data_IF_015769644800
#
_entry.id   IF_015769644800
#
_cell.length_a   1.000
_cell.length_b   1.000
_cell.length_c   1.000
_cell.angle_alpha   90.00
_cell.angle_beta   90.00
_cell.angle_gamma   90.00
#
_symmetry.space_group_name_H-M   'P 1'
#
loop_
_entity.id
_entity.type
_entity.pdbx_description
1 polymer ?
#
# COMPACT_ATOMS: atom_id res chain seq x y z
N UNK A 1 10.01 -16.88 11.30
CA UNK A 1 8.60 -17.30 10.87
C UNK A 1 7.67 -16.68 11.00
N UNK A 2 7.17 -15.89 10.33
CA UNK A 2 7.41 -14.19 9.50
C UNK A 2 5.37 -14.04 9.65
N UNK A 3 5.79 -12.27 10.30
CA UNK A 3 4.28 -12.16 10.45
C UNK A 3 3.91 -12.20 8.93
N UNK A 4 4.53 -12.52 7.91
CA UNK A 4 3.79 -12.73 6.19
C UNK A 4 2.57 -13.82 6.57
N UNK A 5 3.89 -14.99 7.03
CA UNK A 5 3.51 -16.67 6.89
C UNK A 5 1.76 -16.40 7.41
N UNK A 6 2.13 -15.91 9.13
CA UNK A 6 1.01 -15.65 9.91
C UNK A 6 -0.26 -14.88 9.49
N UNK A 7 0.13 -13.69 8.95
CA UNK A 7 -0.82 -12.99 8.19
C UNK A 7 -1.83 -13.94 6.70
N UNK A 8 -1.08 -14.35 6.16
CA UNK A 8 -1.30 -15.61 5.01
C UNK A 8 -2.33 -16.29 5.37
N UNK A 9 -1.84 -17.58 7.03
CA UNK A 9 -2.42 -18.35 7.13
C UNK A 9 -3.63 -17.94 7.32
N UNK A 10 -3.91 -16.55 8.57
CA UNK A 10 -4.78 -16.31 9.08
C UNK A 10 -6.16 -15.44 7.96
N UNK A 11 -5.36 -15.22 6.85
CA UNK A 11 -6.27 -15.25 5.71
C UNK A 11 -6.78 -16.01 5.18
N UNK A 12 -6.07 -17.15 5.25
CA UNK A 12 -6.58 -18.22 4.09
C UNK A 12 -7.56 -19.18 5.47
N UNK A 13 -7.19 -19.00 6.18
CA UNK A 13 -8.30 -19.62 7.68
C UNK A 13 -9.53 -18.71 7.80
N UNK A 14 -9.61 -17.53 7.13
CA UNK A 14 -10.97 -16.44 7.61
C UNK A 14 -10.78 -15.94 8.95
N UNK A 15 -9.57 -16.51 9.63
CA UNK A 15 -9.41 -15.53 11.12
C UNK A 15 -8.72 -14.60 11.24
N UNK A 16 -8.00 -13.95 10.21
CA UNK A 16 -7.44 -12.86 10.27
C UNK A 16 -8.49 -11.59 10.58
N UNK A 17 -7.65 -11.15 11.62
CA UNK A 17 -8.65 -9.97 12.07
C UNK A 17 -7.33 -8.77 12.37
N UNK A 18 -7.98 -7.15 11.28
CA UNK A 18 -6.81 -6.34 10.96
C UNK A 18 -6.88 -5.84 12.75
N UNK A 19 -5.33 -6.37 13.21
CA UNK A 19 -4.88 -5.57 14.65
C UNK A 19 -4.56 -4.40 14.97
N UNK A 20 -4.65 -3.94 13.78
CA UNK A 20 -3.59 -2.36 13.47
C UNK A 20 -4.97 -2.21 12.42
N UNK A 21 -5.13 -0.10 12.91
CA UNK A 21 -5.61 0.24 12.00
C UNK A 21 -5.26 0.63 10.68
N UNK A 22 -3.80 0.46 10.41
CA UNK A 22 -2.99 0.97 9.21
C UNK A 22 -2.04 -0.51 9.13
N UNK A 23 -2.28 -1.48 7.93
CA UNK A 23 -1.19 -1.76 7.25
C UNK A 23 -0.73 -1.75 5.92
N UNK A 24 0.45 -1.48 5.80
CA UNK A 24 1.28 -1.44 4.08
C UNK A 24 1.82 -3.00 3.84
N UNK A 25 1.86 -3.57 2.64
CA UNK A 25 2.46 -4.16 2.32
C UNK A 25 2.91 -4.13 1.10
N UNK A 26 4.43 -4.34 0.72
CA UNK A 26 4.96 -4.15 -0.77
C UNK A 26 4.86 -5.42 -1.29
N UNK A 27 4.37 -5.23 -2.64
CA UNK A 27 4.52 -6.22 -3.66
C UNK A 27 5.00 -6.24 -4.46
N UNK A 28 6.19 -7.21 -4.44
CA UNK A 28 7.00 -6.74 -6.05
C UNK A 28 6.70 -7.01 -6.75
N UNK A 29 7.05 -6.51 -8.18
CA UNK A 29 7.80 -5.13 -8.10
C UNK A 29 7.28 -4.06 -7.63
N UNK A 30 6.26 -3.61 -8.22
CA UNK A 30 5.61 -1.96 -8.45
C UNK A 30 4.36 -2.22 -7.47
N UNK A 31 3.91 -2.21 -6.34
CA UNK A 31 2.31 -2.42 -6.35
C UNK A 31 2.41 -2.39 -4.65
N UNK A 32 1.87 -1.81 -4.10
CA UNK A 32 1.57 -1.69 -2.67
C UNK A 32 -0.07 -1.57 -2.23
N UNK A 33 -0.08 -2.18 -1.14
CA UNK A 33 -1.92 -3.28 -0.13
C UNK A 33 -1.68 -2.25 0.36
N UNK A 34 -2.30 -0.90 1.03
CA UNK A 34 -2.36 -0.26 1.96
C UNK A 34 -3.84 -0.75 2.77
N UNK A 35 -3.92 -0.95 3.80
CA UNK A 35 -5.55 -0.97 4.75
C UNK A 35 -5.03 0.11 5.58
N UNK A 36 -6.53 0.62 5.55
CA UNK A 36 -6.80 1.78 6.30
C UNK A 36 -7.99 1.76 7.13
N UNK A 37 -7.86 2.47 8.48
CA UNK A 37 -9.37 2.63 9.23
C UNK A 37 -9.33 3.86 9.28
N UNK A 38 -10.50 4.40 8.43
CA UNK A 38 -10.55 6.07 8.43
C UNK A 38 -11.70 6.65 9.08
N UNK A 39 -12.62 6.01 9.54
CA UNK A 39 -13.25 6.49 10.79
C UNK A 39 -13.84 5.35 11.39
N UNK A 40 -14.75 5.50 12.87
CA UNK A 40 -15.53 4.62 13.70
C UNK A 40 -17.01 5.44 13.89
N UNK A 41 -18.23 5.91 12.66
CA UNK A 41 -19.40 5.84 13.13
C UNK A 41 -20.35 5.23 14.10
N UNK A 42 -21.21 5.66 14.76
CA UNK A 42 -21.69 4.49 15.57
C UNK A 42 -21.26 3.35 15.93
N UNK A 43 -20.04 2.96 16.35
CA UNK A 43 -19.50 1.63 16.43
C UNK A 43 -18.95 1.22 15.65
N UNK A 44 -19.51 1.40 14.33
CA UNK A 44 -19.09 1.06 13.25
C UNK A 44 -17.91 1.02 12.71
N UNK A 45 -16.60 0.34 12.35
CA UNK A 45 -15.25 0.70 11.89
C UNK A 45 -15.14 0.88 10.09
N UNK A 46 -15.11 1.94 9.80
CA UNK A 46 -14.70 2.19 8.28
C UNK A 46 -13.59 1.36 7.80
N UNK A 47 -12.67 0.53 7.17
CA UNK A 47 -11.65 -0.01 7.14
C UNK A 47 -11.96 -0.47 5.75
N UNK A 48 -10.50 0.32 4.94
CA UNK A 48 -10.92 0.35 3.35
C UNK A 48 -9.09 -0.02 3.01
N UNK A 49 -9.41 -0.80 1.72
CA UNK A 49 -8.07 -1.89 1.25
C UNK A 49 -7.99 -0.70 0.06
N UNK A 50 -6.40 -0.37 -0.15
CA UNK A 50 -6.30 0.69 -1.24
C UNK A 50 -5.10 -0.45 -1.82
N UNK A 51 -4.90 -0.46 -3.42
CA UNK A 51 -4.39 -0.80 -4.14
C UNK A 51 -3.26 0.81 -4.90
N UNK A 52 -2.45 0.25 -4.50
CA UNK A 52 -1.01 1.55 -5.34
C UNK A 52 -0.43 0.56 -6.02
N UNK A 53 -0.18 0.56 -7.27
CA UNK A 53 0.50 0.72 -8.63
C UNK A 53 1.44 1.61 -9.04
N UNK A 54 2.57 1.94 -8.93
CA UNK A 54 3.93 2.49 -9.47
C UNK A 54 4.04 1.72 -11.04
N UNK A 55 3.75 2.77 -12.20
CA UNK A 55 4.58 2.18 -13.33
C UNK A 55 5.48 3.06 -13.84
N UNK A 56 6.79 2.45 -13.91
CA UNK A 56 7.93 3.67 -14.65
C UNK A 56 7.15 4.17 -16.10
N UNK A 57 7.41 5.23 -16.21
CA UNK A 57 7.47 5.84 -17.75
C UNK A 57 8.97 6.00 -18.02
N UNK A 58 9.72 6.66 -17.74
CA UNK A 58 10.87 7.19 -17.89
C UNK A 58 11.70 7.24 -16.53
N UNK A 59 13.11 7.25 -16.81
CA UNK A 59 13.93 7.51 -15.25
C UNK A 59 13.28 8.35 -14.58
N UNK A 60 12.83 9.50 -14.56
CA UNK A 60 12.46 10.71 -13.97
C UNK A 60 10.94 11.02 -13.60
N UNK A 61 9.75 9.29 -13.89
CA UNK A 61 8.46 9.41 -14.44
C UNK A 61 8.06 8.42 -13.55
N UNK A 62 6.92 8.21 -12.89
CA UNK A 62 6.10 7.12 -12.36
C UNK A 62 4.77 7.48 -12.73
N UNK A 63 3.92 6.50 -13.29
CA UNK A 63 2.59 6.65 -13.40
C UNK A 63 2.18 6.25 -12.27
N UNK A 64 0.99 6.65 -11.19
CA UNK A 64 0.55 6.40 -9.89
C UNK A 64 -1.08 5.90 -10.42
N UNK A 65 -1.49 4.13 -10.55
CA UNK A 65 -2.41 4.06 -10.61
C UNK A 65 -2.96 3.53 -9.41
N UNK A 66 -4.28 3.76 -8.81
CA UNK A 66 -4.87 3.46 -7.66
C UNK A 66 -6.22 2.99 -7.54
N UNK A 67 -6.27 2.06 -6.67
CA UNK A 67 -8.02 1.72 -6.03
C UNK A 67 -8.08 1.40 -5.07
N UNK A 68 -9.92 1.96 -4.66
CA UNK A 68 -10.10 1.90 -3.22
C UNK A 68 -10.84 1.12 -3.18
N UNK A 69 -11.49 -0.06 -2.27
CA UNK A 69 -12.63 -0.58 -1.73
C UNK A 69 -12.61 -0.95 -0.30
N UNK A 70 -13.80 -0.81 0.12
CA UNK A 70 -14.02 -1.36 1.16
C UNK A 70 -13.17 -2.66 1.67
N UNK A 71 -12.88 -2.73 3.09
CA UNK A 71 -11.90 -4.00 3.11
C UNK A 71 -13.19 -5.66 3.31
N UNK A 72 -13.00 -6.13 2.63
CA UNK A 72 -13.23 -7.61 2.63
C UNK A 72 -13.08 -8.21 4.12
N UNK A 73 -12.31 -7.61 4.89
CA UNK A 73 -11.78 -8.43 6.27
C UNK A 73 -13.09 -8.10 7.61
N UNK A 74 -13.50 -9.06 8.33
CA UNK A 74 -14.80 -9.24 9.33
C UNK A 74 -14.12 -8.27 10.34
N UNK A 75 -14.75 -6.84 10.36
CA UNK A 75 -15.12 -5.99 11.02
C UNK A 75 -15.61 -5.79 12.35
N UNK A 76 -16.16 -7.14 12.80
CA UNK A 76 -16.46 -7.78 14.22
C UNK A 76 -17.89 -6.88 14.51
N UNK A 77 -18.59 -6.71 12.87
CA UNK A 77 -19.79 -5.81 13.00
C UNK A 77 -21.03 -7.02 13.71
N UNK A 78 -22.02 -6.56 14.64
CA UNK A 78 -22.94 -7.17 14.58
C UNK A 78 -24.50 -6.99 13.52
N UNK A 79 -24.71 -7.85 13.36
CA UNK A 79 -26.45 -7.49 12.17
C UNK A 79 -26.83 -5.93 11.50
N UNK A 80 -26.95 -5.26 13.04
CA UNK A 80 -27.35 -4.12 12.77
C UNK A 80 -26.30 -2.89 12.14
N UNK A 81 -25.03 -3.29 12.89
CA UNK A 81 -23.74 -2.50 12.08
C UNK A 81 -23.52 -2.55 10.35
N UNK A 82 -23.65 -3.91 10.04
CA UNK A 82 -23.59 -4.54 8.83
C UNK A 82 -24.76 -3.78 7.78
N UNK A 83 -26.18 -4.05 8.49
CA UNK A 83 -26.91 -2.96 7.49
C UNK A 83 -26.87 -1.47 7.85
N UNK A 84 -26.35 -0.70 8.92
CA UNK A 84 -25.78 0.77 8.94
C UNK A 84 -24.67 0.61 7.77
N UNK A 85 -23.42 -0.15 7.92
CA UNK A 85 -22.68 0.25 6.70
C UNK A 85 -22.89 -0.01 5.27
N UNK A 86 -23.64 -1.05 4.98
CA UNK A 86 -24.13 -1.34 3.47
C UNK A 86 -24.71 -0.01 2.78
N UNK A 87 -25.72 0.89 4.23
CA UNK A 87 -26.65 1.80 3.95
C UNK A 87 -26.01 2.83 3.80
N UNK A 88 -24.91 3.35 4.29
CA UNK A 88 -23.82 4.94 4.62
C UNK A 88 -22.59 4.60 3.41
N UNK A 89 -22.12 3.45 3.01
CA UNK A 89 -21.22 3.07 1.81
C UNK A 89 -20.93 3.91 1.30
N UNK A 90 -22.09 4.07 -0.14
CA UNK A 90 -22.75 4.99 -1.02
C UNK A 90 -21.72 5.93 -0.98
N UNK A 91 -22.02 6.78 0.45
CA UNK A 91 -21.58 8.53 1.09
C UNK A 91 -20.14 8.46 1.08
N UNK A 92 -19.70 7.11 2.25
CA UNK A 92 -18.57 7.28 2.86
C UNK A 92 -17.10 6.76 2.18
N UNK A 93 -17.91 5.96 0.88
CA UNK A 93 -16.47 5.49 -0.27
C UNK A 93 -16.32 6.84 -0.89
N UNK A 94 -17.02 7.79 -1.94
CA UNK A 94 -16.55 8.50 -2.45
C UNK A 94 -16.00 10.15 -1.71
N UNK A 95 -16.22 10.29 0.10
CA UNK A 95 -15.40 11.15 0.85
C UNK A 95 -14.21 10.53 1.11
N UNK A 96 -14.29 9.21 1.28
CA UNK A 96 -12.85 8.90 2.03
C UNK A 96 -12.00 9.05 0.07
N UNK A 97 -12.56 8.34 -0.68
CA UNK A 97 -11.94 8.70 -2.21
C UNK A 97 -11.19 10.20 -2.31
N UNK A 98 -12.20 11.19 -1.95
CA UNK A 98 -11.48 12.52 -2.31
C UNK A 98 -10.40 12.94 -0.88
N UNK A 99 -10.41 12.18 0.25
CA UNK A 99 -9.46 12.53 1.44
C UNK A 99 -8.39 11.58 0.70
N UNK A 100 -8.46 10.22 0.45
CA UNK A 100 -6.99 9.97 -0.21
C UNK A 100 -6.20 10.74 -1.69
N UNK A 101 -7.05 11.32 -2.30
CA UNK A 101 -6.82 12.24 -3.74
C UNK A 101 -6.41 13.02 -3.18
N UNK A 102 -5.99 13.73 -1.74
CA UNK A 102 -5.50 14.92 -1.42
C UNK A 102 -4.55 14.23 -0.70
N UNK A 103 -4.69 13.00 -0.13
CA UNK A 103 -3.18 12.89 0.42
C UNK A 103 -2.52 12.43 -0.86
N UNK A 104 -2.71 11.36 -1.49
CA UNK A 104 -2.12 11.13 -2.57
C UNK A 104 -1.00 12.43 -3.58
N UNK A 105 -2.08 13.45 -3.74
CA UNK A 105 -1.30 14.79 -4.02
C UNK A 105 -0.75 15.71 -3.45
N UNK A 106 -0.69 15.53 -2.16
CA UNK A 106 0.47 16.39 -0.81
C UNK A 106 1.84 15.29 -1.12
N UNK A 107 1.71 13.54 -1.26
CA UNK A 107 2.67 12.74 -1.47
C UNK A 107 3.21 12.83 -2.59
N UNK A 108 2.74 12.87 -3.74
CA UNK A 108 3.67 13.61 -5.22
C UNK A 108 4.08 14.91 -5.23
N UNK A 109 3.51 15.73 -4.42
CA UNK A 109 4.19 16.91 -4.04
C UNK A 109 5.68 16.84 -3.62
N UNK A 110 5.71 16.19 -2.51
CA UNK A 110 6.83 15.77 -1.93
C UNK A 110 7.65 15.06 -2.38
N UNK A 111 7.36 14.33 -3.27
CA UNK A 111 8.34 13.30 -4.43
C UNK A 111 8.91 14.17 -5.52
N UNK A 112 8.01 14.84 -6.19
CA UNK A 112 8.67 15.62 -7.17
C UNK A 112 9.55 16.75 -6.68
N UNK A 113 9.44 17.18 -5.34
CA UNK A 113 10.87 17.98 -4.38
C UNK A 113 11.82 17.11 -4.32
N UNK A 114 11.79 16.16 -3.73
CA UNK A 114 13.18 15.20 -3.60
C UNK A 114 13.82 14.71 -4.60
N UNK A 115 12.89 14.57 -5.99
CA UNK A 115 13.22 14.31 -7.04
C UNK A 115 14.56 15.11 -7.76
N UNK A 116 13.39 16.50 -7.90
CA UNK A 116 14.31 18.08 -8.43
C UNK A 116 15.77 18.47 -7.84
N UNK A 117 15.51 17.91 -6.38
CA UNK A 117 16.99 17.64 -5.63
C UNK A 117 17.52 16.98 -5.76
N UNK A 118 17.49 15.69 -6.42
CA UNK A 118 18.06 13.96 -6.09
C UNK A 118 19.46 14.31 -6.61
N UNK A 119 20.51 14.03 -6.23
CA UNK A 119 21.83 14.01 -6.87
C UNK A 119 22.10 12.41 -7.26
N UNK A 120 23.13 12.54 -8.46
CA UNK A 120 23.33 10.76 -8.56
C UNK A 120 24.38 10.36 -7.42
N UNK A 121 25.09 11.35 -7.35
CA UNK A 121 26.13 10.85 -5.95
C UNK A 121 25.72 11.04 -4.08
N UNK A 122 24.51 11.00 -4.60
CA UNK A 122 24.30 10.72 -3.06
C UNK A 122 24.28 9.68 -2.00
N UNK A 123 24.88 8.98 -2.47
CA UNK A 123 25.20 7.77 -1.69
C UNK A 123 24.46 6.79 -1.48
N UNK A 124 24.60 5.59 -0.90
CA UNK A 124 23.09 4.82 -0.79
C UNK A 124 22.71 5.53 0.57
N UNK A 125 21.02 5.62 0.20
CA UNK A 125 20.04 5.48 1.29
C UNK A 125 20.64 5.09 2.49
N UNK A 126 20.65 6.48 3.64
CA UNK A 126 20.63 5.84 5.01
C UNK A 126 19.63 5.65 5.71
N UNK A 127 19.51 4.26 5.84
CA UNK A 127 18.43 3.52 6.51
C UNK A 127 18.31 3.43 7.72
N UNK A 128 16.59 3.68 8.34
CA UNK A 128 16.60 4.13 10.21
C UNK A 128 16.75 2.31 10.42
N UNK A 129 16.96 2.48 12.06
CA UNK A 129 16.88 0.64 11.91
C UNK A 129 15.23 0.18 12.00
N UNK A 130 14.16 0.98 11.73
CA UNK A 130 12.93 0.48 11.63
C UNK A 130 12.57 0.44 9.85
N UNK A 131 13.29 0.87 8.96
CA UNK A 131 13.40 0.71 7.27
C UNK A 131 14.31 -0.71 6.56
N UNK A 132 14.51 -1.50 7.57
CA UNK A 132 15.02 -2.53 6.97
C UNK A 132 15.07 -3.52 5.96
N UNK A 133 13.21 -3.60 6.15
CA UNK A 133 12.48 -3.85 4.74
C UNK A 133 12.40 -2.81 3.61
N UNK A 134 12.40 -1.74 3.92
CA UNK A 134 13.34 -0.97 2.34
C UNK A 134 14.32 -1.54 1.60
N UNK A 135 15.70 -1.96 2.19
CA UNK A 135 16.49 -2.55 2.03
C UNK A 135 16.28 -3.37 1.34
N UNK A 136 16.05 -4.80 2.01
CA UNK A 136 15.07 -6.14 1.51
C UNK A 136 14.38 -6.10 -0.51
N UNK A 137 13.86 -4.74 0.19
CA UNK A 137 13.08 -4.45 -1.41
C UNK A 137 13.83 -3.67 -2.44
N UNK A 138 14.85 -2.82 -1.79
CA UNK A 138 15.76 -2.58 -3.15
C UNK A 138 16.60 -3.46 -3.77
N UNK A 139 16.93 -4.69 -2.56
CA UNK A 139 18.18 -5.71 -3.46
C UNK A 139 16.80 -6.80 -3.97
N UNK A 140 15.85 -6.89 -3.73
CA UNK A 140 15.02 -7.99 -4.46
C UNK A 140 15.15 -6.73 -5.99
N UNK A 141 14.87 -5.66 -6.13
CA UNK A 141 14.78 -5.08 -7.58
C UNK A 141 16.18 -5.06 -8.01
N UNK A 142 17.14 -5.09 -7.61
CA UNK A 142 18.32 -5.29 -7.88
C UNK A 142 18.44 -6.52 -8.39
N UNK A 143 18.45 -7.45 -7.42
CA UNK A 143 18.65 -8.76 -8.18
C UNK A 143 17.36 -8.94 -9.59
N UNK A 144 16.57 -8.38 -9.30
CA UNK A 144 15.41 -8.87 -10.60
C UNK A 144 15.94 -8.35 -12.30
N UNK A 145 16.46 -6.91 -11.69
CA UNK A 145 17.36 -6.06 -12.53
C UNK A 145 18.39 -6.96 -13.68
N UNK A 146 19.09 -7.32 -12.50
CA UNK A 146 20.52 -8.27 -12.88
C UNK A 146 20.12 -9.82 -13.54
N UNK A 147 18.64 -10.19 -13.42
CA UNK A 147 18.42 -11.38 -14.05
C UNK A 147 18.01 -11.08 -15.35
N UNK A 148 17.04 -9.57 -15.62
CA UNK A 148 16.46 -9.33 -16.93
C UNK A 148 17.53 -9.20 -18.01
N UNK A 149 18.76 -8.30 -17.52
CA UNK A 149 19.99 -7.92 -18.37
C UNK A 149 20.68 -9.54 -18.74
N UNK A 150 20.84 -10.30 -17.92
CA UNK A 150 21.62 -11.25 -18.33
C UNK A 150 20.49 -12.35 -18.88
N UNK A 151 19.33 -12.06 -19.01
CA UNK A 151 18.65 -12.92 -20.02
C UNK A 151 18.39 -12.03 -21.21
N UNK A 152 18.60 -10.75 -21.33
CA UNK A 152 18.47 -10.06 -22.34
C UNK A 152 19.72 -10.24 -23.39
N UNK A 153 21.06 -10.14 -22.23
CA UNK A 153 22.10 -10.83 -22.98
C UNK A 153 22.67 -12.27 -23.74
N UNK A 154 21.77 -13.10 -23.71
CA UNK A 154 21.52 -14.33 -23.88
C UNK A 154 20.87 -14.88 -25.31
N UNK A 155 19.76 -13.68 -25.64
CA UNK A 155 18.75 -13.59 -26.88
C UNK A 155 19.75 -12.76 -27.71
#
# INVERSE_FOLDING_TARGET
PDLLEGIAAACNAGTYRPSNDYLIMHLFPNIALVQTHVATVMGVRYVYLMLLQFVPLAPDTTRLRWWLWPSPFPTGDTPLQRVFRRISMPISLPLTRRGMLRILAEDNAVCAHLQAHARPDDGSPRLGAMEERIGWHNEAYRQALERAQRDAARE
#
